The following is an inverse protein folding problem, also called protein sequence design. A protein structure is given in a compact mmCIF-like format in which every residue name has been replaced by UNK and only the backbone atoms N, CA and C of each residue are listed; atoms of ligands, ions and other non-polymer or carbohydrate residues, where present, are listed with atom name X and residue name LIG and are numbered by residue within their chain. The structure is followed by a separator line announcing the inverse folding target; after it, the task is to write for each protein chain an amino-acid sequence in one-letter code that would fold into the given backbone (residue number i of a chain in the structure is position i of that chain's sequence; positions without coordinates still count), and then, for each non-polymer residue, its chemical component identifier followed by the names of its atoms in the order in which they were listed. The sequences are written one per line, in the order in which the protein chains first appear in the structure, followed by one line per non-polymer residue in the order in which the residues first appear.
data_IF_741033097555
#
_entry.id   IF_741033097555
#
_cell.length_a   1.000
_cell.length_b   1.000
_cell.length_c   1.000
_cell.angle_alpha   90.00
_cell.angle_beta   90.00
_cell.angle_gamma   90.00
#
_symmetry.space_group_name_H-M   'P 1'
#
loop_
_entity.id
_entity.type
_entity.pdbx_description
1 polymer ?
#
# COMPACT_ATOMS: atom_id res chain seq x y z
N UNK A 1 -43.50 29.90 30.43
CA UNK A 1 -41.92 29.66 30.05
C UNK A 1 -42.31 29.66 28.34
N UNK A 2 -41.12 29.96 27.94
CA UNK A 2 -40.72 30.83 26.82
C UNK A 2 -39.97 29.16 25.72
N UNK A 3 -40.87 29.23 24.75
CA UNK A 3 -40.95 27.96 23.88
C UNK A 3 -39.32 27.51 23.02
N UNK A 4 -38.97 29.51 22.53
CA UNK A 4 -37.41 29.31 22.64
C UNK A 4 -36.27 28.62 23.83
N UNK A 5 -36.23 29.13 25.14
CA UNK A 5 -35.87 28.25 26.01
C UNK A 5 -35.68 27.07 26.13
N UNK A 6 -36.95 26.35 26.14
CA UNK A 6 -37.29 25.00 26.18
C UNK A 6 -36.56 24.42 25.21
N UNK A 7 -36.43 25.17 23.87
CA UNK A 7 -35.63 23.82 23.23
C UNK A 7 -34.37 24.08 22.69
N UNK A 8 -33.67 25.35 23.61
CA UNK A 8 -32.36 25.68 24.06
C UNK A 8 -31.92 24.27 24.73
N UNK A 9 -32.51 24.69 25.70
CA UNK A 9 -32.23 23.11 26.79
C UNK A 9 -32.13 21.74 26.23
N UNK A 10 -33.34 21.44 25.65
CA UNK A 10 -33.47 20.02 25.32
C UNK A 10 -31.99 19.82 23.85
N UNK A 11 -31.65 20.77 23.32
CA UNK A 11 -30.35 20.60 22.53
C UNK A 11 -28.83 20.40 22.94
N UNK A 12 -28.74 21.38 24.42
CA UNK A 12 -27.91 21.37 25.29
C UNK A 12 -27.63 20.01 26.34
N UNK A 13 -28.75 19.42 26.31
CA UNK A 13 -28.95 18.33 26.99
C UNK A 13 -28.58 16.87 26.23
N UNK A 14 -28.86 16.96 24.51
CA UNK A 14 -28.40 15.87 23.87
C UNK A 14 -27.74 15.22 24.08
N UNK A 15 -27.37 13.75 24.18
CA UNK A 15 -25.96 13.27 24.43
C UNK A 15 -24.93 13.87 23.27
N UNK A 16 -23.95 14.11 22.93
CA UNK A 16 -23.19 14.49 22.03
C UNK A 16 -23.14 12.96 21.06
N UNK A 17 -23.13 12.98 20.19
CA UNK A 17 -22.28 11.82 19.20
C UNK A 17 -21.20 11.61 19.80
N UNK A 18 -20.83 10.80 20.53
CA UNK A 18 -19.01 10.02 20.73
C UNK A 18 -18.44 10.59 19.48
N UNK A 19 -17.82 11.26 19.97
CA UNK A 19 -16.96 11.88 18.27
C UNK A 19 -15.68 10.88 18.37
N UNK A 20 -16.13 9.76 17.27
CA UNK A 20 -15.17 8.78 16.64
C UNK A 20 -13.93 10.01 16.65
N UNK A 21 -12.93 9.44 18.25
CA UNK A 21 -11.70 9.79 18.13
C UNK A 21 -10.82 9.34 16.61
N UNK A 22 -10.48 10.21 15.89
CA UNK A 22 -9.37 9.73 14.42
C UNK A 22 -8.42 8.83 15.30
N UNK A 23 -8.81 7.61 14.95
CA UNK A 23 -7.68 6.32 15.35
C UNK A 23 -6.45 7.61 14.89
N UNK A 24 -5.52 7.84 16.32
CA UNK A 24 -4.57 8.43 16.83
C UNK A 24 -3.17 7.30 16.24
N UNK A 25 -2.78 7.13 15.04
CA UNK A 25 -1.54 6.24 14.54
C UNK A 25 -0.92 6.58 16.11
N UNK A 26 -0.90 5.81 17.10
CA UNK A 26 0.74 5.66 17.54
C UNK A 26 1.95 5.59 17.13
N UNK A 27 3.16 6.29 17.41
CA UNK A 27 3.68 6.21 16.37
C UNK A 27 5.08 5.19 16.69
N UNK A 28 4.72 4.69 17.85
CA UNK A 28 5.24 2.90 18.02
C UNK A 28 4.65 1.72 17.76
N UNK A 29 4.01 2.25 16.40
CA UNK A 29 3.59 1.16 15.48
C UNK A 29 4.42 0.52 14.01
N UNK A 30 5.36 1.81 13.94
CA UNK A 30 6.22 1.52 12.94
C UNK A 30 7.47 1.39 13.12
N UNK A 31 7.96 -0.15 12.34
CA UNK A 31 9.29 -0.56 12.88
C UNK A 31 10.10 -0.73 11.45
N UNK A 32 10.99 0.50 10.90
CA UNK A 32 11.92 0.15 9.69
C UNK A 32 13.20 -0.59 10.45
N UNK A 33 13.56 -1.76 9.16
CA UNK A 33 15.10 -1.68 9.54
C UNK A 33 15.90 -1.31 8.02
N UNK A 34 17.04 -2.08 8.16
CA UNK A 34 17.85 -1.78 6.60
C UNK A 34 17.71 -3.48 6.36
N UNK A 35 17.62 -3.25 5.15
CA UNK A 35 17.51 -4.64 4.60
C UNK A 35 18.90 -5.07 4.52
N UNK A 36 18.84 -6.67 4.74
CA UNK A 36 20.49 -7.38 4.49
C UNK A 36 21.69 -6.55 3.84
N UNK A 37 22.51 -6.78 3.73
CA UNK A 37 23.66 -6.17 2.61
C UNK A 37 23.49 -6.73 1.41
N UNK A 38 23.19 -8.18 1.41
CA UNK A 38 22.65 -8.85 -0.10
C UNK A 38 21.61 -9.64 -0.49
N UNK A 39 20.58 -8.51 0.18
CA UNK A 39 19.15 -8.58 -0.12
C UNK A 39 18.86 -8.69 -1.91
N UNK A 40 18.07 -9.63 -2.37
CA UNK A 40 18.21 -9.46 -3.49
C UNK A 40 17.15 -8.26 -4.42
N UNK A 41 17.49 -8.01 -5.30
CA UNK A 41 16.47 -6.97 -5.84
C UNK A 41 15.04 -7.31 -6.28
N UNK A 42 13.94 -6.47 -6.12
CA UNK A 42 12.33 -7.25 -6.04
C UNK A 42 11.91 -6.28 -7.06
N UNK A 43 10.62 -6.92 -7.71
CA UNK A 43 9.79 -6.59 -8.73
C UNK A 43 8.49 -6.48 -8.31
N UNK A 44 7.69 -5.66 -8.55
CA UNK A 44 6.84 -4.67 -8.08
C UNK A 44 5.89 -4.33 -8.89
N UNK A 45 4.25 -4.60 -8.43
CA UNK A 45 3.00 -3.79 -9.16
C UNK A 45 2.72 -2.46 -8.52
N UNK A 46 2.99 -1.42 -9.71
CA UNK A 46 2.30 -0.26 -9.22
C UNK A 46 0.73 -0.04 -9.27
N UNK A 47 0.31 1.35 -9.17
CA UNK A 47 -1.31 1.28 -9.06
C UNK A 47 -1.22 1.51 -10.81
N UNK A 48 -0.76 1.67 -11.47
CA UNK A 48 -1.10 1.47 -13.21
C UNK A 48 -1.14 -0.15 -14.01
N UNK A 49 -0.76 -0.99 -12.67
CA UNK A 49 -0.97 -2.30 -13.14
C UNK A 49 0.07 -3.04 -13.94
N UNK A 50 1.08 -2.10 -13.99
CA UNK A 50 2.17 -2.79 -14.53
C UNK A 50 3.46 -3.13 -13.40
N UNK A 51 4.27 -4.04 -13.88
CA UNK A 51 5.12 -4.92 -12.76
C UNK A 51 6.51 -4.06 -12.98
N UNK A 52 7.35 -3.43 -12.36
CA UNK A 52 8.11 -2.67 -12.44
C UNK A 52 9.14 -3.79 -11.84
N UNK A 53 10.99 -3.40 -12.01
CA UNK A 53 12.11 -4.21 -11.49
C UNK A 53 12.77 -3.94 -12.15
N UNK A 54 14.07 -4.61 -11.82
CA UNK A 54 14.59 -5.00 -10.79
C UNK A 54 14.96 -3.66 -10.23
N UNK A 55 14.15 -3.85 -8.45
CA UNK A 55 14.50 -2.58 -7.40
C UNK A 55 15.60 -2.58 -6.52
N UNK A 56 16.49 -2.27 -5.99
CA UNK A 56 16.95 -2.03 -4.36
C UNK A 56 16.33 -2.21 -3.51
N UNK A 57 16.34 -3.12 -2.58
CA UNK A 57 15.86 -2.72 -1.47
C UNK A 57 16.83 -2.16 0.13
N UNK A 58 16.72 -1.15 0.31
CA UNK A 58 16.99 -0.35 1.29
C UNK A 58 16.78 -0.82 3.06
N UNK A 59 15.11 -1.22 2.47
CA UNK A 59 14.48 -1.18 4.07
C UNK A 59 13.45 -1.96 4.09
N UNK A 60 13.42 -2.57 5.10
CA UNK A 60 12.45 -3.24 5.84
C UNK A 60 11.24 -3.12 6.59
N UNK A 61 9.96 -2.49 6.35
CA UNK A 61 9.43 -2.40 7.57
C UNK A 61 7.93 -2.59 7.65
N UNK A 62 7.29 -2.42 9.15
CA UNK A 62 6.55 -2.81 9.69
C UNK A 62 5.48 -2.12 10.01
N UNK A 63 4.84 -1.74 9.55
CA UNK A 63 3.41 -0.41 10.18
C UNK A 63 2.23 -1.32 10.89
N UNK A 64 1.69 -1.25 12.04
CA UNK A 64 0.48 -1.71 12.99
C UNK A 64 1.23 -2.73 13.88
N UNK A 65 0.39 -3.06 14.54
CA UNK A 65 0.56 -4.17 15.55
C UNK A 65 -0.18 -5.22 15.76
N UNK A 66 0.14 -6.33 16.29
CA UNK A 66 -1.01 -8.04 15.85
C UNK A 66 -1.24 -8.09 14.66
N UNK A 67 -2.66 -8.11 14.59
CA UNK A 67 -3.55 -9.09 13.24
C UNK A 67 -3.77 -7.40 12.01
N UNK A 68 -3.68 -6.45 12.59
CA UNK A 68 -3.37 -5.58 11.83
C UNK A 68 -2.15 -5.16 10.87
N UNK A 69 -1.18 -5.52 11.45
CA UNK A 69 0.24 -5.28 10.88
C UNK A 69 0.30 -5.60 9.63
N UNK A 70 1.08 -4.41 8.51
CA UNK A 70 1.39 -4.49 7.31
C UNK A 70 2.98 -4.32 6.83
N UNK A 71 2.93 -5.26 6.43
CA UNK A 71 4.61 -5.24 5.95
C UNK A 71 4.51 -4.74 4.85
N UNK A 72 5.83 -3.90 4.65
CA UNK A 72 6.42 -2.82 3.79
C UNK A 72 8.18 -3.18 3.14
N UNK A 73 8.09 -3.12 1.80
CA UNK A 73 9.85 -2.95 1.49
C UNK A 73 10.12 -1.76 0.93
N UNK A 74 10.64 -0.91 1.27
CA UNK A 74 11.14 0.17 0.77
C UNK A 74 12.31 -0.01 -0.45
N UNK A 75 12.02 0.14 -1.24
CA UNK A 75 13.58 0.27 -2.38
C UNK A 75 13.71 1.36 -2.99
N UNK A 76 14.87 1.14 -3.37
CA UNK A 76 14.83 1.95 -4.44
C UNK A 76 15.05 1.26 -6.14
N UNK A 77 14.43 2.67 -6.77
CA UNK A 77 13.91 2.58 -8.32
C UNK A 77 14.13 3.77 -8.82
N UNK A 78 15.19 3.85 -10.00
CA UNK A 78 15.22 5.17 -10.96
C UNK A 78 15.45 6.08 -10.52
N UNK A 79 16.46 5.85 -9.20
CA UNK A 79 16.89 6.72 -8.15
C UNK A 79 15.95 7.43 -7.01
N UNK A 80 15.01 7.01 -6.92
CA UNK A 80 13.84 7.45 -6.03
C UNK A 80 13.49 6.60 -5.34
N UNK A 81 13.11 6.90 -4.10
CA UNK A 81 12.98 6.00 -2.66
C UNK A 81 10.94 5.67 -2.60
N UNK A 82 11.13 4.33 -2.71
CA UNK A 82 9.47 4.02 -2.88
C UNK A 82 8.74 2.92 -2.32
N UNK A 83 7.95 3.48 -1.23
CA UNK A 83 7.48 2.41 -0.45
C UNK A 83 5.64 1.23 -1.22
N UNK A 84 6.99 -0.63 -1.37
CA UNK A 84 5.94 -1.63 -1.86
C UNK A 84 5.68 -2.17 -0.58
N UNK A 85 4.13 -2.35 -0.60
CA UNK A 85 3.47 -3.05 0.12
C UNK A 85 4.26 -4.63 -0.40
N UNK A 86 3.95 -5.86 0.79
CA UNK A 86 4.65 -6.76 0.13
C UNK A 86 4.16 -7.73 -0.74
N UNK A 87 2.19 -7.31 -0.21
CA UNK A 87 1.38 -8.53 -1.31
C UNK A 87 0.99 -7.59 -2.72
N UNK A 88 2.59 -6.76 -3.21
CA UNK A 88 2.59 -6.11 -4.54
C UNK A 88 3.31 -6.51 -4.78
N UNK A 89 4.76 -7.45 -4.27
CA UNK A 89 5.53 -7.95 -4.72
C UNK A 89 5.58 -8.89 -5.95
N UNK A 90 6.19 -9.12 -7.16
CA UNK A 90 5.82 -10.21 -8.06
C UNK A 90 7.53 -10.65 -8.56
N UNK A 91 7.37 -11.59 -9.16
CA UNK A 91 8.36 -12.58 -9.69
C UNK A 91 9.03 -12.28 -10.51
N UNK A 92 10.07 -12.57 -10.89
CA UNK A 92 11.30 -12.16 -12.23
C UNK A 92 10.07 -12.34 -13.48
N UNK A 93 9.52 -13.51 -12.97
CA UNK A 93 8.66 -14.38 -14.28
C UNK A 93 7.62 -13.79 -14.50
N UNK A 94 6.79 -13.17 -13.19
CA UNK A 94 5.67 -12.32 -14.26
C UNK A 94 5.91 -11.40 -14.69
N UNK A 95 6.99 -10.56 -14.38
CA UNK A 95 7.78 -9.06 -14.44
C UNK A 95 8.13 -9.72 -16.45
N UNK A 96 8.66 -10.69 -16.34
CA UNK A 96 9.15 -11.33 -18.26
C UNK A 96 7.76 -11.49 -18.99
N UNK A 97 6.99 -12.20 -18.37
CA UNK A 97 6.00 -12.35 -18.75
C UNK A 97 4.79 -11.12 -19.67
N UNK A 98 4.80 -10.23 -18.60
CA UNK A 98 4.59 -8.82 -18.93
C UNK A 98 5.02 -8.27 -20.14
N UNK A 99 6.22 -8.41 -20.97
CA UNK A 99 6.76 -7.79 -21.95
C UNK A 99 6.70 -8.54 -23.07
N UNK A 100 6.67 -10.09 -23.07
CA UNK A 100 6.66 -10.80 -24.24
C UNK A 100 5.12 -10.45 -24.85
N UNK A 101 5.80 -9.64 -26.62
CA UNK A 101 4.90 -9.66 -27.55
C UNK A 101 4.27 -11.06 -27.70
N UNK A 102 3.01 -10.80 -27.72
CA UNK A 102 2.13 -11.87 -28.77
C UNK A 102 2.50 -12.30 -30.06
N UNK A 103 3.08 -13.08 -29.94
CA UNK A 103 3.44 -13.54 -31.33
C UNK A 103 2.92 -14.22 -32.02
N UNK A 104 1.73 -12.70 -32.78
CA UNK A 104 0.80 -13.63 -33.88
C UNK A 104 1.20 -14.55 -34.56
N UNK A 105 1.00 -16.03 -34.62
CA UNK A 105 1.36 -16.57 -36.06
C UNK A 105 0.37 -16.18 -37.04
N UNK A 106 0.59 -15.70 -38.44
CA UNK A 106 0.37 -15.65 -39.32
C UNK A 106 -0.24 -17.24 -39.55
N UNK A 107 -1.86 -17.58 -40.02
CA UNK A 107 -2.33 -19.00 -40.43
C UNK A 107 -1.66 -18.50 -41.94
N UNK A 108 -1.46 -18.94 -42.74
CA UNK A 108 -1.45 -19.02 -43.76
C UNK A 108 -2.92 -20.03 -44.33
N UNK A 109 -3.73 -19.59 -44.92
CA UNK A 109 -5.07 -20.10 -45.95
C UNK A 109 -4.06 -20.90 -46.78
N UNK A 110 -5.02 -22.39 -46.95
CA UNK A 110 -4.29 -23.27 -48.11
C UNK A 110 -5.02 -22.72 -49.26
N UNK A 111 -4.45 -22.98 -50.33
CA UNK A 111 -4.91 -22.17 -51.64
C UNK A 111 -5.93 -23.61 -51.81
#
# INVERSE_FOLDING_TARGET
MDPLLQRALEIANRPRPATRQPDVIRHEDTIIEPAHPTAKPVYFLRNDGVIHGPATVTNLAKVGSGETATYWVIVEFQGQASWVRSDRLRTRKQFEAQHRPQMVEFVKEPR
#
